data_IF_549390336582
#
_entry.id   IF_549390336582
#
_cell.length_a   1.000
_cell.length_b   1.000
_cell.length_c   1.000
_cell.angle_alpha   90.00
_cell.angle_beta   90.00
_cell.angle_gamma   90.00
#
_symmetry.space_group_name_H-M   'P 1'
#
loop_
_entity.id
_entity.type
_entity.pdbx_description
1 polymer ?
#
# COMPACT_ATOMS: atom_id res chain seq x y z
N UNK A 1 -7.29 -37.76 12.18
CA UNK A 1 -8.42 -36.20 11.96
C UNK A 1 -8.23 -35.34 13.24
N UNK A 2 -7.35 -36.16 14.73
CA UNK A 2 -7.84 -35.01 15.10
C UNK A 2 -6.58 -33.88 15.05
N UNK A 3 -5.73 -34.29 14.82
CA UNK A 3 -4.72 -33.11 14.41
C UNK A 3 -5.04 -31.75 13.53
N UNK A 4 -6.42 -31.80 12.76
CA UNK A 4 -6.99 -30.43 12.03
C UNK A 4 -7.42 -29.73 12.95
N UNK A 5 -8.64 -30.59 14.00
CA UNK A 5 -9.33 -30.15 14.60
C UNK A 5 -8.71 -28.99 15.90
N UNK A 6 -7.30 -29.76 15.81
CA UNK A 6 -6.42 -28.81 17.11
C UNK A 6 -5.85 -27.57 16.43
N UNK A 7 -5.25 -27.62 14.96
CA UNK A 7 -5.48 -26.51 15.02
C UNK A 7 -6.45 -25.80 14.39
N UNK A 8 -7.94 -25.87 13.83
CA UNK A 8 -8.53 -24.75 14.10
C UNK A 8 -9.44 -24.20 15.62
N UNK A 9 -8.60 -24.71 16.52
CA UNK A 9 -8.43 -24.73 18.12
C UNK A 9 -7.88 -23.50 18.58
N UNK A 10 -6.08 -24.25 18.03
CA UNK A 10 -5.46 -22.80 18.11
C UNK A 10 -5.33 -21.75 17.02
N UNK A 11 -6.39 -21.72 16.03
CA UNK A 11 -6.46 -20.74 14.65
C UNK A 11 -7.79 -19.80 15.51
N UNK A 12 -8.33 -20.35 16.37
CA UNK A 12 -9.55 -19.32 16.99
C UNK A 12 -8.92 -18.97 18.56
N UNK A 13 -8.22 -18.92 19.06
CA UNK A 13 -7.09 -18.76 20.09
C UNK A 13 -6.41 -17.20 19.85
N UNK A 14 -5.94 -17.32 17.86
CA UNK A 14 -4.86 -16.40 17.74
C UNK A 14 -6.11 -15.20 17.53
N UNK A 15 -5.91 -14.01 17.94
CA UNK A 15 -6.49 -12.69 18.15
C UNK A 15 -6.64 -12.51 16.05
N UNK A 16 -7.58 -13.07 15.42
CA UNK A 16 -7.85 -12.85 13.83
C UNK A 16 -8.45 -10.81 14.21
N UNK A 17 -7.22 -10.20 13.54
CA UNK A 17 -7.72 -8.94 13.59
C UNK A 17 -9.06 -8.42 13.03
N UNK A 18 -10.11 -7.70 13.26
CA UNK A 18 -11.11 -7.84 12.86
C UNK A 18 -11.39 -6.96 11.65
N UNK A 19 -12.11 -7.35 10.24
CA UNK A 19 -12.24 -6.84 9.20
C UNK A 19 -11.86 -5.15 9.01
N UNK A 20 -12.67 -4.16 10.21
CA UNK A 20 -12.47 -3.02 10.01
C UNK A 20 -11.46 -2.29 10.76
N UNK A 21 -10.45 -2.85 11.19
CA UNK A 21 -9.06 -3.06 11.36
C UNK A 21 -8.30 -2.80 10.12
N UNK A 22 -8.39 -3.65 9.72
CA UNK A 22 -7.72 -3.70 8.16
C UNK A 22 -8.17 -2.75 7.12
N UNK A 23 -8.94 -2.55 7.13
CA UNK A 23 -9.80 -1.24 6.18
C UNK A 23 -9.28 0.24 6.88
N UNK A 24 -8.73 0.43 7.85
CA UNK A 24 -7.96 1.17 8.52
C UNK A 24 -6.76 1.72 8.07
N UNK A 25 -6.06 0.47 8.29
CA UNK A 25 -4.80 0.80 7.93
C UNK A 25 -4.57 0.33 6.14
N UNK A 26 -5.45 -0.17 5.80
CA UNK A 26 -5.40 -0.22 4.08
C UNK A 26 -5.84 1.54 4.12
N UNK A 27 -6.48 2.30 4.39
CA UNK A 27 -6.89 3.50 4.04
C UNK A 27 -5.62 4.06 4.07
N UNK A 28 -4.91 4.28 5.04
CA UNK A 28 -3.71 4.66 5.35
C UNK A 28 -2.91 4.76 4.49
N UNK A 29 -2.66 3.93 4.06
CA UNK A 29 -1.77 3.31 2.63
C UNK A 29 -2.06 3.91 1.55
N UNK A 30 -3.61 4.05 1.21
CA UNK A 30 -3.88 4.65 -0.29
C UNK A 30 -4.17 5.57 -0.07
N UNK A 31 -3.97 6.62 1.12
CA UNK A 31 -3.87 8.06 0.94
C UNK A 31 -2.43 8.08 1.13
N UNK A 32 -1.50 7.55 1.16
CA UNK A 32 0.17 7.72 1.24
C UNK A 32 0.74 7.39 -0.49
N UNK A 33 -0.45 6.42 -0.92
CA UNK A 33 -0.20 6.11 -2.34
C UNK A 33 -0.36 7.29 -3.54
N UNK A 34 -1.64 7.76 -3.10
CA UNK A 34 -2.26 9.35 -3.66
C UNK A 34 -1.39 10.06 -3.96
N UNK A 35 -0.41 10.17 -2.87
CA UNK A 35 0.28 11.47 -2.35
C UNK A 35 1.77 11.09 -3.15
N UNK A 36 2.05 10.22 -3.24
CA UNK A 36 3.15 10.05 -4.29
C UNK A 36 2.82 9.88 -5.46
N UNK A 37 1.86 9.79 -5.89
CA UNK A 37 1.32 9.42 -7.30
C UNK A 37 0.90 10.52 -8.20
N UNK A 38 0.36 11.72 -7.33
CA UNK A 38 0.88 13.09 -7.61
C UNK A 38 2.12 13.74 -7.29
N UNK A 39 3.10 13.50 -6.28
CA UNK A 39 4.18 14.18 -6.61
C UNK A 39 5.12 13.36 -7.70
N UNK A 40 5.36 12.50 -8.17
CA UNK A 40 5.46 12.00 -8.77
C UNK A 40 4.94 12.46 -10.52
N UNK A 41 3.75 12.66 -10.71
CA UNK A 41 3.63 13.34 -11.83
C UNK A 41 3.84 15.05 -12.05
N UNK A 42 4.11 15.64 -11.18
CA UNK A 42 4.58 16.58 -11.00
C UNK A 42 6.39 16.59 -11.34
N UNK A 43 7.28 16.26 -10.66
CA UNK A 43 8.55 15.57 -10.54
C UNK A 43 9.20 14.88 -12.29
N UNK A 44 8.16 14.33 -12.60
CA UNK A 44 8.16 13.79 -14.24
C UNK A 44 7.75 14.84 -15.43
N UNK A 45 6.69 16.12 -14.79
CA UNK A 45 6.87 17.18 -15.89
C UNK A 45 7.41 17.95 -15.53
N UNK A 46 8.39 18.22 -14.21
CA UNK A 46 9.78 19.16 -14.18
C UNK A 46 10.93 18.38 -14.70
N UNK A 47 11.16 16.93 -14.59
CA UNK A 47 12.30 16.23 -15.13
C UNK A 47 12.11 16.12 -16.94
N UNK A 48 10.91 16.02 -17.37
CA UNK A 48 10.57 16.28 -18.87
C UNK A 48 10.93 17.80 -19.33
N UNK A 49 10.78 18.71 -18.79
CA UNK A 49 11.23 19.99 -19.34
C UNK A 49 12.91 20.52 -18.99
N UNK A 50 13.13 19.68 -18.02
CA UNK A 50 14.81 19.95 -17.74
C UNK A 50 15.75 18.90 -18.91
N UNK A 51 15.02 17.87 -19.26
CA UNK A 51 15.94 17.18 -19.84
C UNK A 51 15.09 17.91 -22.02
N UNK A 52 14.10 18.17 -22.12
CA UNK A 52 13.95 18.83 -23.33
C UNK A 52 14.91 20.35 -23.11
N UNK A 53 14.69 20.57 -22.43
CA UNK A 53 16.02 22.16 -22.28
C UNK A 53 17.46 21.97 -22.26
N UNK A 54 17.84 20.68 -22.01
CA UNK A 54 19.24 20.34 -22.05
C UNK A 54 20.07 19.46 -23.38
N UNK A 55 18.39 18.70 -24.06
CA UNK A 55 18.78 18.09 -25.61
C UNK A 55 18.15 19.22 -26.44
N UNK A 56 17.98 20.36 -25.98
CA UNK A 56 17.12 21.12 -27.55
C UNK A 56 18.55 22.38 -27.80
N UNK A 57 19.67 22.45 -26.49
CA UNK A 57 20.87 23.30 -26.97
C UNK A 57 21.88 22.16 -27.43
#
# INVERSE_FOLDING_TARGET
MKFLKSVFQEMKLVTWPTGKELARLTGTVVSNVIAFALFFAVVDAGITALVHLLLSF
#
